data_IF_162781232512
#
_entry.id   IF_162781232512
#
_cell.length_a   1.000
_cell.length_b   1.000
_cell.length_c   1.000
_cell.angle_alpha   90.00
_cell.angle_beta   90.00
_cell.angle_gamma   90.00
#
_symmetry.space_group_name_H-M   'P 1'
#
loop_
_entity.id
_entity.type
_entity.pdbx_description
1 polymer ?
#
# COMPACT_ATOMS: atom_id res chain seq x y z
N UNK A 1 23.92 -39.59 -20.40
CA UNK A 1 24.03 -38.05 -20.71
C UNK A 1 23.61 -37.37 -19.53
N UNK A 2 24.82 -36.55 -19.30
CA UNK A 2 24.71 -35.89 -17.68
C UNK A 2 24.48 -34.61 -17.95
N UNK A 3 23.80 -33.71 -16.93
CA UNK A 3 23.67 -32.38 -17.02
C UNK A 3 22.74 -31.60 -16.57
N UNK A 4 22.09 -31.52 -15.36
CA UNK A 4 22.43 -30.78 -14.54
C UNK A 4 21.79 -29.44 -14.99
N UNK A 5 20.31 -28.98 -14.61
CA UNK A 5 20.15 -27.69 -14.31
C UNK A 5 19.61 -27.10 -13.00
N UNK A 6 20.56 -26.76 -12.50
CA UNK A 6 20.07 -26.23 -10.94
C UNK A 6 20.41 -24.77 -11.52
N UNK A 7 19.25 -23.92 -10.38
CA UNK A 7 19.30 -22.40 -10.12
C UNK A 7 17.78 -21.86 -10.68
N UNK A 8 17.15 -21.83 -9.56
CA UNK A 8 16.55 -20.55 -10.01
C UNK A 8 15.37 -20.63 -8.72
N UNK A 9 15.45 -20.45 -7.63
CA UNK A 9 14.33 -20.13 -6.40
C UNK A 9 15.23 -19.64 -5.27
N UNK A 10 15.80 -18.99 -5.32
CA UNK A 10 16.23 -18.32 -3.90
C UNK A 10 16.61 -17.04 -4.08
N UNK A 11 15.41 -16.55 -4.91
CA UNK A 11 15.36 -14.70 -4.78
C UNK A 11 14.36 -14.54 -4.30
N UNK A 12 13.44 -14.80 -3.20
CA UNK A 12 12.31 -14.40 -2.68
C UNK A 12 12.47 -14.38 -1.58
N UNK A 13 13.22 -15.24 -0.61
CA UNK A 13 13.48 -14.77 0.63
C UNK A 13 14.47 -13.75 1.70
N UNK A 14 15.29 -13.17 0.48
CA UNK A 14 15.88 -11.34 1.20
C UNK A 14 15.12 -10.94 1.00
N UNK A 15 14.37 -10.01 0.04
CA UNK A 15 12.93 -9.13 -0.37
C UNK A 15 12.11 -9.29 0.83
N UNK A 16 11.63 -10.22 1.16
CA UNK A 16 10.88 -9.97 2.38
C UNK A 16 11.04 -9.65 3.64
N UNK A 17 12.20 -10.17 3.89
CA UNK A 17 12.99 -9.85 5.19
C UNK A 17 13.24 -8.39 5.59
N UNK A 18 13.87 -7.80 4.47
CA UNK A 18 14.21 -6.36 3.66
C UNK A 18 12.90 -5.45 4.19
N UNK A 19 11.79 -5.87 3.84
CA UNK A 19 10.57 -5.19 3.54
C UNK A 19 9.83 -5.48 5.29
N UNK A 20 10.15 -6.12 5.63
CA UNK A 20 9.80 -6.32 7.41
C UNK A 20 10.57 -5.46 8.11
N UNK A 21 11.45 -5.36 8.30
CA UNK A 21 12.87 -4.69 8.82
C UNK A 21 12.49 -2.96 8.53
N UNK A 22 12.15 -2.77 7.49
CA UNK A 22 12.34 -0.98 6.93
C UNK A 22 10.77 -1.39 7.45
N UNK A 23 9.88 -1.53 7.86
CA UNK A 23 8.45 -1.25 8.06
C UNK A 23 8.67 -1.45 9.71
N UNK A 24 9.59 -1.80 10.17
CA UNK A 24 9.42 -1.56 11.72
C UNK A 24 9.89 -0.63 12.01
N UNK A 25 11.57 -0.13 11.48
CA UNK A 25 11.85 1.71 11.56
C UNK A 25 11.31 2.88 11.30
N UNK A 26 10.41 2.54 10.36
CA UNK A 26 10.12 4.04 9.52
C UNK A 26 8.26 4.29 10.15
N UNK A 27 7.67 3.28 10.53
CA UNK A 27 6.03 3.48 10.85
C UNK A 27 6.27 3.04 12.25
N UNK A 28 5.40 3.65 13.44
CA UNK A 28 4.53 3.53 14.43
C UNK A 28 3.86 2.01 14.47
N UNK A 29 3.66 1.81 15.84
CA UNK A 29 2.94 0.27 16.07
C UNK A 29 1.21 0.40 15.54
N UNK A 30 0.93 1.45 15.20
CA UNK A 30 -0.69 1.44 14.67
C UNK A 30 -0.45 1.67 13.56
N UNK A 31 0.50 2.51 12.57
CA UNK A 31 0.59 2.47 11.34
C UNK A 31 0.98 0.89 10.75
N UNK A 32 2.04 0.44 11.48
CA UNK A 32 2.20 -0.86 10.96
C UNK A 32 0.85 -2.09 10.94
N UNK A 33 -0.12 -1.69 11.84
CA UNK A 33 -1.21 -2.61 12.01
C UNK A 33 -1.88 -2.32 10.79
N UNK A 34 -2.04 -0.97 10.32
CA UNK A 34 -2.77 -0.78 9.25
C UNK A 34 -2.34 -1.45 7.96
N UNK A 35 -1.25 -0.99 8.00
CA UNK A 35 -0.25 -1.53 6.55
C UNK A 35 -0.56 -3.61 6.48
N UNK A 36 -0.58 -4.17 7.29
CA UNK A 36 -0.21 -5.27 7.30
C UNK A 36 -1.91 -5.72 7.20
N UNK A 37 -2.67 -4.93 7.72
CA UNK A 37 -4.17 -5.73 7.21
C UNK A 37 -4.82 -5.33 6.62
N UNK A 38 -4.18 -3.64 5.14
CA UNK A 38 -4.33 -3.42 4.08
C UNK A 38 -5.58 -3.16 4.17
N UNK A 39 -6.41 -2.41 5.39
CA UNK A 39 -7.14 -1.48 5.44
C UNK A 39 -6.80 0.26 5.67
N UNK A 40 -7.81 0.50 5.31
CA UNK A 40 -8.14 2.27 5.34
C UNK A 40 -8.98 2.94 6.03
N UNK A 41 -8.42 3.91 7.09
CA UNK A 41 -8.82 4.12 8.60
C UNK A 41 -8.50 6.04 8.15
N UNK A 42 -9.55 6.80 8.66
CA UNK A 42 -9.54 8.29 8.72
C UNK A 42 -8.30 8.47 9.40
N UNK A 43 -7.50 9.75 9.33
CA UNK A 43 -6.40 9.99 9.71
C UNK A 43 -5.33 9.41 9.33
N UNK A 44 -5.26 8.08 8.62
CA UNK A 44 -4.29 7.42 7.96
C UNK A 44 -3.16 8.59 6.46
N UNK A 45 -1.78 8.25 7.41
CA UNK A 45 -1.42 9.53 6.07
C UNK A 45 -0.86 8.66 4.95
N UNK A 46 -0.56 9.63 4.03
CA UNK A 46 -0.60 9.16 2.79
C UNK A 46 0.56 7.85 2.35
N UNK A 47 1.52 7.90 2.86
CA UNK A 47 2.78 7.73 3.41
C UNK A 47 2.34 5.88 3.51
N UNK A 48 1.24 5.67 4.60
CA UNK A 48 1.43 4.38 5.23
C UNK A 48 0.04 3.97 4.18
N UNK A 49 -0.76 4.62 3.28
CA UNK A 49 -1.68 4.14 2.77
C UNK A 49 -1.02 3.32 1.40
N UNK A 50 -0.27 4.44 1.33
CA UNK A 50 0.70 3.89 -0.15
C UNK A 50 1.16 2.50 -0.25
N UNK A 51 1.75 2.46 1.14
CA UNK A 51 2.51 0.99 1.64
C UNK A 51 1.30 0.19 2.09
N UNK A 52 0.27 0.39 2.20
CA UNK A 52 -0.90 -0.15 2.83
C UNK A 52 -1.36 -1.21 1.54
N UNK A 53 -1.87 -0.22 0.91
CA UNK A 53 -2.42 -0.41 -0.94
C UNK A 53 -1.39 -0.48 -1.96
N UNK A 54 -0.50 0.01 -1.75
CA UNK A 54 0.19 0.38 -3.59
C UNK A 54 -0.14 1.54 -3.82
N UNK A 55 0.04 1.99 -5.32
CA UNK A 55 -0.35 2.88 -5.92
C UNK A 55 -2.09 2.86 -6.10
N UNK A 56 -2.35 4.50 -6.22
CA UNK A 56 -3.56 4.20 -6.76
C UNK A 56 -3.78 4.14 -8.64
N UNK A 57 -4.94 3.18 -8.77
CA UNK A 57 -4.96 3.62 -10.39
C UNK A 57 -5.29 4.93 -10.69
N UNK A 58 -5.99 5.77 -9.92
CA UNK A 58 -6.22 7.55 -10.52
C UNK A 58 -6.46 7.66 -8.66
N UNK A 59 -5.61 9.59 -9.56
CA UNK A 59 -5.47 10.66 -8.61
C UNK A 59 -5.79 11.61 -8.96
N UNK A 60 -7.67 12.19 -8.66
CA UNK A 60 -7.75 13.36 -9.07
C UNK A 60 -7.80 14.39 -8.36
N UNK A 61 -6.97 15.21 -8.15
CA UNK A 61 -6.15 16.83 -7.74
C UNK A 61 -7.42 17.80 -7.88
N UNK A 62 -8.28 18.08 -6.77
CA UNK A 62 -9.39 19.76 -6.53
C UNK A 62 -7.90 20.29 -5.73
N UNK A 63 -8.33 21.65 -6.47
CA UNK A 63 -7.15 22.73 -5.62
C UNK A 63 -8.00 23.13 -4.56
N UNK A 64 -8.83 22.89 -4.35
CA UNK A 64 -9.28 23.68 -2.83
C UNK A 64 -9.85 22.20 -1.93
N UNK A 65 -10.23 21.02 -2.82
CA UNK A 65 -10.85 20.08 -1.70
C UNK A 65 -10.34 18.27 -1.64
N UNK A 66 -9.06 19.03 -1.65
CA UNK A 66 -7.69 17.48 -1.79
C UNK A 66 -7.92 16.50 -2.53
N UNK A 67 -7.33 15.46 -2.44
CA UNK A 67 -6.97 14.41 -3.36
C UNK A 67 -7.95 13.56 -3.20
N UNK A 68 -8.64 13.20 -4.51
CA UNK A 68 -9.67 11.66 -4.65
C UNK A 68 -8.37 10.73 -5.26
N UNK A 69 -8.49 9.31 -4.58
CA UNK A 69 -7.36 8.48 -4.83
C UNK A 69 -8.62 7.01 -4.89
N UNK A 70 -8.43 6.46 -6.40
CA UNK A 70 -9.41 5.82 -6.89
C UNK A 70 -8.99 4.20 -7.07
N UNK A 71 -8.86 3.45 -6.28
CA UNK A 71 -8.09 1.67 -6.68
C UNK A 71 -9.26 0.77 -6.92
N UNK A 72 -9.03 -0.13 -8.13
CA UNK A 72 -9.81 -1.06 -8.57
C UNK A 72 -9.62 -2.14 -8.03
N UNK A 73 -10.19 -3.15 -7.97
CA UNK A 73 -10.40 -4.36 -7.12
C UNK A 73 -10.06 -5.48 -8.69
N UNK A 74 -9.99 -6.63 -8.38
CA UNK A 74 -10.29 -7.31 -9.74
C UNK A 74 -11.55 -7.82 -9.70
N UNK A 75 -12.07 -7.44 -9.03
CA UNK A 75 -13.63 -8.06 -8.77
C UNK A 75 -14.97 -6.86 -9.46
N UNK A 76 -13.85 -5.96 -9.54
CA UNK A 76 -14.91 -4.90 -10.01
C UNK A 76 -15.15 -3.65 -9.38
N UNK A 77 -15.02 -4.16 -8.30
CA UNK A 77 -14.99 -2.87 -6.82
C UNK A 77 -14.42 -1.90 -7.36
N UNK A 78 -14.47 -0.40 -6.26
CA UNK A 78 -14.28 0.52 -6.53
C UNK A 78 -13.84 0.77 -5.17
N UNK A 79 -12.64 1.40 -4.39
CA UNK A 79 -12.31 1.62 -3.68
C UNK A 79 -11.92 2.95 -3.64
N UNK A 80 -12.26 4.28 -3.06
CA UNK A 80 -12.18 5.87 -3.28
C UNK A 80 -11.79 6.44 -1.58
N UNK A 81 -11.31 6.73 -2.01
CA UNK A 81 -10.22 7.34 -0.79
C UNK A 81 -10.13 8.85 -1.32
N UNK A 82 -10.85 10.05 0.01
CA UNK A 82 -10.51 11.30 -0.29
C UNK A 82 -9.09 11.74 1.05
N UNK A 83 -8.76 12.69 0.26
CA UNK A 83 -7.48 12.97 1.28
C UNK A 83 -7.51 14.18 1.26
N UNK A 84 -6.86 15.00 2.32
CA UNK A 84 -7.12 16.00 2.88
C UNK A 84 -6.07 16.48 3.82
N UNK A 85 -5.18 17.54 3.85
CA UNK A 85 -3.86 17.90 4.02
C UNK A 85 -3.00 16.74 4.44
N UNK A 86 -3.19 15.85 3.25
CA UNK A 86 -1.45 14.45 3.30
C UNK A 86 -2.49 13.23 4.02
N UNK A 87 -3.54 13.41 4.85
CA UNK A 87 -3.71 12.44 5.36
C UNK A 87 -5.54 11.88 4.63
N UNK A 88 -5.94 10.92 5.02
CA UNK A 88 -6.94 10.30 4.67
C UNK A 88 -8.35 10.94 5.70
N UNK A 89 -9.36 11.47 4.84
CA UNK A 89 -10.39 12.04 5.55
C UNK A 89 -11.37 11.81 5.29
N UNK A 90 -11.96 10.81 4.26
CA UNK A 90 -12.68 9.90 4.38
C UNK A 90 -12.24 8.52 3.12
N UNK A 91 -13.37 7.81 2.88
CA UNK A 91 -13.22 6.70 2.19
C UNK A 91 -14.47 5.39 2.09
N UNK A 92 -14.76 5.04 0.59
CA UNK A 92 -15.49 4.14 0.45
C UNK A 92 -15.39 2.87 -0.19
N UNK A 93 -15.75 1.77 -0.26
CA UNK A 93 -15.69 0.73 -0.91
C UNK A 93 -16.86 0.00 -1.75
#
# INVERSE_FOLDING_TARGET
>A
MVFQDHLCEAVDSQSELVVIENIKSDFTADERKLINSHEVAIGMSKRVLLKSRGEPDTVHRSGRSGEQWLYRGGDGRMLQVLMKDGKVFDWRD
#
